data_IF_877187185506
#
_entry.id   IF_877187185506
#
_cell.length_a   1.000
_cell.length_b   1.000
_cell.length_c   1.000
_cell.angle_alpha   90.00
_cell.angle_beta   90.00
_cell.angle_gamma   90.00
#
_symmetry.space_group_name_H-M   'P 1'
#
loop_
_entity.id
_entity.type
_entity.pdbx_description
1 polymer ?
#
# COMPACT_ATOMS: atom_id res chain seq x y z
N UNK A 1 13.95 21.63 -10.54
CA UNK A 1 15.30 22.12 -10.20
C UNK A 1 16.74 22.09 -11.04
N UNK A 2 16.75 20.45 -10.98
CA UNK A 2 18.08 19.61 -11.35
C UNK A 2 18.34 20.39 -12.81
N UNK A 3 17.23 20.15 -14.02
CA UNK A 3 17.15 20.81 -15.06
C UNK A 3 17.77 22.71 -15.40
N UNK A 4 17.06 23.13 -14.65
CA UNK A 4 17.15 24.31 -14.70
C UNK A 4 18.20 25.32 -14.21
N UNK A 5 19.25 24.23 -13.21
CA UNK A 5 20.89 24.39 -12.91
C UNK A 5 21.23 24.21 -14.23
N UNK A 6 21.50 22.66 -14.68
CA UNK A 6 22.44 22.52 -15.83
C UNK A 6 21.68 23.30 -17.23
N UNK A 7 20.58 23.85 -17.08
CA UNK A 7 20.25 25.12 -17.76
C UNK A 7 21.07 26.21 -18.14
N UNK A 8 21.50 26.44 -16.61
CA UNK A 8 22.16 27.79 -16.05
C UNK A 8 23.82 27.70 -16.67
N UNK A 9 24.23 26.86 -16.38
CA UNK A 9 24.90 26.00 -16.58
C UNK A 9 26.06 26.42 -17.93
N UNK A 10 25.00 25.94 -18.76
CA UNK A 10 25.03 25.89 -20.20
C UNK A 10 24.90 27.51 -20.63
N UNK A 11 24.08 28.10 -20.59
CA UNK A 11 24.10 29.46 -20.44
C UNK A 11 25.21 30.08 -20.01
N UNK A 12 25.98 29.97 -19.44
CA UNK A 12 27.00 31.01 -18.50
C UNK A 12 28.27 30.60 -19.64
N UNK A 13 28.61 29.24 -19.46
CA UNK A 13 29.60 28.28 -20.50
C UNK A 13 29.16 28.69 -21.50
N UNK A 14 28.37 28.74 -22.44
CA UNK A 14 28.20 29.02 -23.76
C UNK A 14 28.72 30.50 -24.48
N UNK A 15 28.70 31.34 -23.28
CA UNK A 15 29.35 32.94 -23.74
C UNK A 15 31.17 32.81 -23.83
N UNK A 16 31.51 32.71 -25.12
CA UNK A 16 32.78 32.72 -25.76
C UNK A 16 32.89 33.99 -25.85
N UNK A 17 33.99 34.74 -24.66
CA UNK A 17 34.62 36.18 -25.27
C UNK A 17 35.46 36.19 -26.69
N UNK A 18 35.34 36.18 -27.80
CA UNK A 18 35.90 36.36 -29.14
C UNK A 18 36.60 37.58 -28.62
N UNK A 19 38.32 37.31 -28.85
CA UNK A 19 39.13 38.15 -28.18
C UNK A 19 39.35 39.41 -29.19
N UNK A 20 39.40 40.91 -28.66
CA UNK A 20 39.37 41.81 -28.99
C UNK A 20 40.42 42.35 -30.07
N UNK A 21 40.90 41.20 -30.03
CA UNK A 21 42.76 41.47 -31.23
C UNK A 21 42.23 40.77 -32.38
N UNK A 22 42.75 40.71 -33.87
CA UNK A 22 42.33 39.90 -34.31
C UNK A 22 43.54 38.71 -34.26
N UNK A 23 44.85 38.93 -33.76
CA UNK A 23 45.95 37.86 -33.32
C UNK A 23 45.26 37.03 -31.99
N UNK A 24 43.97 37.35 -31.16
CA UNK A 24 43.56 36.09 -30.41
C UNK A 24 42.59 35.54 -31.03
N UNK A 25 41.71 36.38 -32.06
CA UNK A 25 40.89 35.11 -32.96
C UNK A 25 41.66 34.55 -33.29
N UNK A 26 42.33 34.22 -34.01
CA UNK A 26 43.26 33.35 -35.00
C UNK A 26 43.64 32.03 -34.06
N UNK A 27 44.29 32.24 -32.74
CA UNK A 27 44.77 31.92 -31.41
C UNK A 27 43.57 30.62 -31.18
N UNK A 28 42.85 31.18 -31.19
CA UNK A 28 41.36 30.86 -29.99
C UNK A 28 40.91 29.83 -31.98
N UNK A 29 40.95 30.08 -33.10
CA UNK A 29 40.51 29.31 -34.06
C UNK A 29 41.63 28.01 -34.53
N UNK A 30 42.61 28.42 -34.28
CA UNK A 30 43.24 26.95 -34.32
C UNK A 30 43.46 26.52 -33.21
N UNK A 31 43.00 26.78 -31.75
CA UNK A 31 42.54 25.72 -30.47
C UNK A 31 41.50 25.39 -30.24
N UNK A 32 40.28 26.29 -31.35
CA UNK A 32 39.06 25.69 -31.10
C UNK A 32 38.79 24.32 -30.57
N UNK A 33 39.51 23.45 -31.51
CA UNK A 33 38.31 22.51 -31.73
C UNK A 33 39.05 21.59 -30.11
N UNK A 34 40.40 21.62 -29.15
CA UNK A 34 40.49 21.37 -27.99
C UNK A 34 39.77 21.99 -26.75
N UNK A 35 39.71 23.75 -27.01
CA UNK A 35 38.79 24.41 -26.36
C UNK A 35 37.17 24.09 -26.43
N UNK A 36 36.49 23.50 -27.55
CA UNK A 36 35.20 22.76 -27.80
C UNK A 36 35.11 21.60 -27.09
N UNK A 37 36.50 20.75 -27.16
CA UNK A 37 36.58 19.38 -26.69
C UNK A 37 36.51 19.22 -25.17
N UNK A 38 36.94 20.12 -24.49
CA UNK A 38 37.37 20.55 -23.46
C UNK A 38 36.38 21.03 -22.17
N UNK A 39 35.69 22.05 -23.27
CA UNK A 39 34.08 22.97 -22.62
C UNK A 39 33.15 21.58 -23.00
N UNK A 40 32.88 20.68 -23.61
CA UNK A 40 32.14 19.88 -23.86
C UNK A 40 32.43 18.38 -22.90
N UNK A 41 33.55 17.92 -22.72
CA UNK A 41 33.89 17.62 -21.47
C UNK A 41 33.11 17.51 -20.15
N UNK A 42 33.36 19.33 -20.11
CA UNK A 42 32.92 19.13 -18.60
C UNK A 42 31.50 18.85 -18.33
N UNK A 43 30.84 19.77 -19.79
CA UNK A 43 29.18 20.16 -19.46
C UNK A 43 28.73 18.63 -19.29
N UNK A 44 29.32 17.52 -20.02
CA UNK A 44 28.84 16.23 -19.63
C UNK A 44 29.01 15.45 -18.39
N UNK A 45 29.96 15.82 -17.92
CA UNK A 45 30.10 15.33 -16.35
C UNK A 45 29.25 15.73 -15.92
N UNK A 46 29.47 17.09 -15.57
CA UNK A 46 28.73 17.98 -14.83
C UNK A 46 26.78 17.24 -14.82
N UNK A 47 26.45 16.81 -16.07
CA UNK A 47 25.24 16.59 -16.62
C UNK A 47 24.84 15.18 -16.00
N UNK A 48 26.06 14.21 -16.38
CA UNK A 48 26.13 13.27 -15.85
C UNK A 48 26.17 12.94 -14.42
N UNK A 49 27.19 13.25 -13.71
CA UNK A 49 26.67 13.56 -12.26
C UNK A 49 24.98 14.18 -11.73
N UNK A 50 24.64 15.29 -11.97
CA UNK A 50 23.12 15.16 -11.86
C UNK A 50 22.28 14.22 -12.57
N UNK A 51 22.46 13.74 -13.28
CA UNK A 51 21.66 12.63 -13.68
C UNK A 51 21.88 11.35 -12.93
N UNK A 52 23.23 10.91 -12.56
CA UNK A 52 23.40 10.06 -11.58
C UNK A 52 22.98 10.11 -9.73
N UNK A 53 23.05 11.07 -9.05
CA UNK A 53 22.73 12.28 -8.24
C UNK A 53 20.82 11.53 -8.35
N UNK A 54 20.21 12.22 -9.22
CA UNK A 54 18.87 12.59 -9.90
C UNK A 54 18.36 10.84 -9.40
N UNK A 55 18.98 10.07 -9.98
CA UNK A 55 18.78 8.24 -10.04
C UNK A 55 19.00 7.70 -8.89
N UNK A 56 19.96 8.30 -8.14
CA UNK A 56 20.36 7.51 -6.67
C UNK A 56 19.45 7.84 -5.47
N UNK A 57 19.00 9.39 -5.68
CA UNK A 57 17.96 10.32 -5.17
C UNK A 57 16.34 9.40 -5.13
N UNK A 58 16.03 9.64 -6.09
CA UNK A 58 15.02 9.09 -6.65
C UNK A 58 14.58 7.41 -5.52
N UNK A 59 15.65 6.71 -6.14
CA UNK A 59 15.84 5.55 -5.73
C UNK A 59 15.59 4.88 -4.33
N UNK A 60 16.84 5.69 -3.96
CA UNK A 60 16.87 6.11 -1.78
C UNK A 60 15.64 6.47 -1.57
N UNK A 61 14.94 7.24 -1.75
CA UNK A 61 13.35 7.84 -1.42
C UNK A 61 12.13 6.67 -1.26
N UNK A 62 12.32 6.28 -2.96
CA UNK A 62 11.21 5.63 -3.42
C UNK A 62 11.12 4.28 -2.59
N UNK A 63 12.26 3.58 -2.47
CA UNK A 63 12.72 1.73 -1.58
C UNK A 63 12.36 2.30 -0.46
N UNK A 64 12.96 3.54 0.37
CA UNK A 64 12.46 3.58 2.26
C UNK A 64 10.65 4.00 2.05
N UNK A 65 10.17 4.87 0.98
CA UNK A 65 8.72 5.01 1.53
C UNK A 65 7.70 4.06 0.37
N UNK A 66 8.21 3.26 0.02
CA UNK A 66 7.80 1.72 -0.45
C UNK A 66 7.68 0.51 -0.08
N UNK A 67 8.83 0.13 0.33
CA UNK A 67 9.47 -0.95 0.45
C UNK A 67 9.32 -1.72 2.14
N UNK A 68 9.57 -0.63 3.01
CA UNK A 68 8.88 -0.63 4.29
C UNK A 68 7.70 -0.69 4.71
N UNK A 69 6.74 0.15 4.02
CA UNK A 69 5.31 -0.38 4.15
C UNK A 69 4.95 -1.35 3.73
N UNK A 70 5.09 -1.76 2.64
CA UNK A 70 4.99 -3.09 2.10
C UNK A 70 5.24 -4.19 2.77
N UNK A 71 6.58 -4.22 3.11
CA UNK A 71 6.88 -5.14 3.85
C UNK A 71 5.67 -5.81 5.37
N UNK A 72 6.05 -4.62 5.70
CA UNK A 72 4.94 -4.39 7.27
C UNK A 72 3.36 -4.73 6.76
N UNK A 73 2.83 -4.22 5.36
CA UNK A 73 1.48 -4.51 4.74
C UNK A 73 1.82 -6.23 4.92
N UNK A 74 2.69 -6.77 4.46
CA UNK A 74 3.19 -8.25 4.24
C UNK A 74 2.62 -8.99 5.01
N UNK A 75 3.37 -8.45 6.54
CA UNK A 75 3.42 -9.34 8.13
C UNK A 75 1.87 -9.11 8.21
N UNK A 76 1.08 -7.74 8.33
CA UNK A 76 -0.32 -7.88 9.10
C UNK A 76 -1.31 -8.82 7.86
N UNK A 77 -1.12 -8.94 6.80
CA UNK A 77 -1.87 -9.96 5.70
C UNK A 77 -1.92 -11.17 6.60
N UNK A 78 -0.33 -11.41 7.02
CA UNK A 78 -0.27 -12.94 7.13
C UNK A 78 -0.99 -13.23 8.78
N UNK A 79 -0.70 -12.19 9.49
CA UNK A 79 -1.59 -12.14 11.04
C UNK A 79 -2.79 -12.53 10.90
N UNK A 80 -3.26 -11.58 9.61
CA UNK A 80 -4.97 -12.00 9.32
C UNK A 80 -5.28 -13.04 8.63
N UNK A 81 -4.44 -13.62 7.90
CA UNK A 81 -4.72 -15.39 7.35
C UNK A 81 -4.07 -15.91 8.60
N UNK A 82 -3.79 -15.74 9.99
CA UNK A 82 -3.56 -16.41 10.52
C UNK A 82 -4.95 -16.53 11.44
N UNK A 83 -5.95 -15.55 11.43
CA UNK A 83 -7.16 -15.28 11.90
C UNK A 83 -7.18 -14.60 12.68
N UNK A 84 -6.10 -13.85 13.09
CA UNK A 84 -6.20 -12.40 13.45
C UNK A 84 -6.89 -11.30 12.98
N UNK A 85 -8.26 -11.01 13.12
CA UNK A 85 -8.94 -10.01 12.34
C UNK A 85 -9.13 -8.64 13.36
N UNK A 86 -8.43 -8.50 14.17
CA UNK A 86 -8.64 -7.93 15.03
C UNK A 86 -7.96 -6.68 14.95
N UNK A 87 -6.58 -6.73 14.13
CA UNK A 87 -5.40 -6.38 13.72
C UNK A 87 -6.10 -5.14 13.01
N UNK A 88 -5.51 -3.74 13.11
CA UNK A 88 -5.76 -2.28 12.34
C UNK A 88 -4.26 -2.05 12.12
N UNK A 89 -4.26 -1.99 10.54
CA UNK A 89 -3.08 -1.31 9.95
C UNK A 89 -3.36 -0.12 9.88
N UNK A 90 -1.93 0.61 9.94
CA UNK A 90 -1.85 1.88 10.17
C UNK A 90 -0.63 2.33 9.74
N UNK A 91 -0.15 3.19 8.50
CA UNK A 91 0.90 3.67 7.79
C UNK A 91 1.06 4.87 8.59
N UNK A 92 2.69 5.27 8.55
CA UNK A 92 3.19 6.27 8.76
C UNK A 92 2.53 7.69 7.93
N UNK A 93 2.80 9.28 8.43
CA UNK A 93 2.14 9.99 7.09
C UNK A 93 3.65 10.33 6.20
N UNK A 94 3.31 9.60 4.96
CA UNK A 94 4.08 10.01 4.09
C UNK A 94 4.55 8.70 3.53
N UNK A 95 4.15 7.50 4.06
CA UNK A 95 3.72 6.36 2.88
C UNK A 95 3.27 6.34 2.27
N UNK A 96 3.49 5.97 0.56
CA UNK A 96 2.57 5.85 -0.05
C UNK A 96 1.36 4.76 -0.38
N UNK A 97 1.57 3.64 0.31
CA UNK A 97 0.63 2.66 -0.09
C UNK A 97 -0.69 2.76 1.01
N UNK A 98 -0.85 3.71 1.43
CA UNK A 98 -2.04 3.67 1.96
C UNK A 98 -3.77 3.14 1.54
N UNK A 99 -3.76 3.44 0.23
CA UNK A 99 -5.40 2.93 -0.28
C UNK A 99 -5.09 0.76 0.31
N UNK A 100 -4.00 0.44 -0.09
CA UNK A 100 -3.28 -1.17 0.14
C UNK A 100 -4.02 -1.24 1.54
N UNK A 101 -3.79 -0.27 2.59
CA UNK A 101 -4.00 -0.50 4.63
C UNK A 101 -5.18 -0.52 4.43
N UNK A 102 -5.91 0.62 3.73
CA UNK A 102 -7.35 0.56 3.73
C UNK A 102 -8.14 -0.13 3.11
N UNK A 103 -7.70 -1.02 2.23
CA UNK A 103 -8.40 -2.30 1.60
C UNK A 103 -8.67 -3.32 2.64
N UNK A 104 -7.15 -3.58 3.22
CA UNK A 104 -6.59 -4.87 4.27
C UNK A 104 -7.25 -4.09 5.46
N UNK A 105 -7.89 -3.35 5.68
CA UNK A 105 -8.58 -2.71 6.94
C UNK A 105 -9.97 -3.13 6.89
N UNK A 106 -10.81 -3.02 5.23
CA UNK A 106 -11.74 -3.18 5.28
C UNK A 106 -11.88 -4.80 5.17
N UNK A 107 -11.00 -5.15 5.04
CA UNK A 107 -11.16 -6.61 4.88
C UNK A 107 -11.28 -7.32 6.05
N UNK A 108 -10.69 -7.38 7.12
CA UNK A 108 -10.34 -7.48 8.26
C UNK A 108 -11.73 -7.22 8.88
N UNK A 109 -12.20 -5.74 9.03
CA UNK A 109 -13.83 -5.09 9.22
C UNK A 109 -14.79 -6.34 8.90
N UNK A 110 -15.03 -6.48 7.46
CA UNK A 110 -16.00 -7.57 7.04
C UNK A 110 -16.13 -8.94 7.59
N UNK A 111 -14.45 -9.11 7.64
CA UNK A 111 -14.47 -10.36 8.50
C UNK A 111 -15.16 -10.64 9.68
N UNK A 112 -14.49 -9.49 10.30
CA UNK A 112 -15.70 -9.26 12.07
C UNK A 112 -16.94 -9.75 12.14
N UNK A 113 -17.32 -8.31 11.10
CA UNK A 113 -18.95 -8.62 11.17
C UNK A 113 -19.43 -9.90 10.97
N UNK A 114 -18.63 -10.25 10.07
CA UNK A 114 -19.30 -12.08 9.82
C UNK A 114 -18.75 -12.98 10.83
N UNK A 115 -18.26 -13.16 11.28
CA UNK A 115 -17.56 -13.30 12.70
C UNK A 115 -18.94 -13.10 13.93
N UNK A 116 -18.91 -11.57 14.32
CA UNK A 116 -19.91 -11.83 15.26
C UNK A 116 -21.44 -12.32 15.00
N UNK A 117 -21.68 -11.89 13.60
CA UNK A 117 -23.05 -12.47 12.92
C UNK A 117 -23.24 -14.33 13.16
N UNK A 118 -21.67 -14.76 13.01
CA UNK A 118 -22.08 -16.34 13.54
C UNK A 118 -22.05 -16.74 15.08
N UNK A 119 -21.33 -15.65 15.59
CA UNK A 119 -21.66 -15.82 16.85
C UNK A 119 -22.96 -15.51 17.36
N UNK A 120 -23.96 -14.86 17.16
CA UNK A 120 -25.07 -14.29 17.62
C UNK A 120 -25.91 -15.27 17.05
N UNK A 121 -25.83 -15.72 16.23
CA UNK A 121 -26.84 -16.99 15.53
C UNK A 121 -26.08 -18.36 16.48
N UNK A 122 -25.26 -18.69 16.53
CA UNK A 122 -24.85 -20.08 17.33
C UNK A 122 -25.32 -19.77 19.09
N UNK A 123 -25.30 -18.33 19.28
CA UNK A 123 -25.63 -18.19 21.03
C UNK A 123 -27.77 -18.54 20.88
N UNK A 124 -28.03 -17.76 19.95
CA UNK A 124 -29.40 -17.87 19.38
C UNK A 124 -30.23 -20.03 19.21
N UNK A 125 -28.96 -20.58 18.48
CA UNK A 125 -28.97 -21.93 18.96
C UNK A 125 -28.73 -22.61 19.73
N UNK A 126 -27.60 -22.08 20.98
CA UNK A 126 -27.87 -22.45 22.36
C UNK A 126 -29.03 -22.37 23.49
N UNK A 127 -29.89 -20.63 23.01
CA UNK A 127 -30.73 -20.73 24.16
C UNK A 127 -32.22 -21.42 23.44
N UNK A 128 -32.37 -21.57 21.84
CA UNK A 128 -33.22 -22.34 21.71
C UNK A 128 -33.18 -23.72 21.74
N UNK A 129 -32.49 -24.39 22.32
CA UNK A 129 -31.99 -26.09 22.79
C UNK A 129 -31.91 -26.06 24.14
N UNK A 130 -31.77 -25.01 24.74
CA UNK A 130 -31.16 -25.06 26.35
C UNK A 130 -32.93 -24.44 26.86
N UNK A 131 -33.80 -24.02 25.99
CA UNK A 131 -35.54 -23.75 26.37
C UNK A 131 -36.04 -25.30 25.89
N UNK A 132 -35.73 -25.91 25.06
CA UNK A 132 -36.28 -27.39 24.91
C UNK A 132 -35.63 -28.26 26.02
N UNK A 133 -34.52 -28.20 26.40
CA UNK A 133 -34.20 -28.91 27.91
C UNK A 133 -35.52 -28.57 28.91
N UNK A 134 -35.88 -27.73 28.89
CA UNK A 134 -36.70 -27.07 29.87
C UNK A 134 -37.96 -27.46 29.61
N UNK A 135 -38.50 -27.90 28.20
CA UNK A 135 -39.58 -28.04 28.57
C UNK A 135 -40.23 -29.23 28.10
N UNK A 136 -38.49 -30.23 27.91
CA UNK A 136 -38.69 -31.60 28.27
C UNK A 136 -39.41 -32.03 29.39
N UNK A 137 -39.41 -31.75 30.60
CA UNK A 137 -39.71 -32.24 32.01
C UNK A 137 -41.04 -31.88 32.47
N UNK A 138 -41.68 -31.10 32.14
CA UNK A 138 -42.90 -31.25 31.90
C UNK A 138 -44.07 -30.49 31.51
N UNK A 139 -43.95 -30.09 29.91
CA UNK A 139 -45.17 -29.13 29.51
C UNK A 139 -45.60 -30.07 28.33
N UNK A 140 -46.99 -29.86 27.68
CA UNK A 140 -47.54 -30.76 26.90
C UNK A 140 -47.22 -30.13 25.73
N UNK A 141 -46.83 -31.32 24.41
CA UNK A 141 -46.67 -31.72 23.21
C UNK A 141 -46.52 -30.19 22.40
N UNK A 142 -47.70 -29.69 22.60
CA UNK A 142 -47.76 -28.33 21.47
C UNK A 142 -46.36 -27.13 21.91
N UNK A 143 -46.17 -27.15 23.55
CA UNK A 143 -45.02 -26.09 23.72
C UNK A 143 -43.77 -26.59 22.79
N UNK A 144 -43.28 -28.04 23.01
CA UNK A 144 -42.21 -28.64 23.01
C UNK A 144 -41.97 -28.63 21.41
N UNK A 145 -43.00 -29.10 20.82
CA UNK A 145 -42.71 -28.93 19.46
C UNK A 145 -42.84 -27.79 18.50
N UNK A 146 -43.01 -26.79 19.30
CA UNK A 146 -43.11 -25.33 18.50
C UNK A 146 -41.54 -24.61 19.11
N UNK A 147 -41.35 -25.38 20.25
CA UNK A 147 -39.54 -24.78 20.35
C UNK A 147 -38.39 -25.90 19.20
N UNK A 148 -39.31 -26.73 19.13
CA UNK A 148 -38.35 -27.89 18.00
C UNK A 148 -38.36 -27.15 16.48
N UNK A 149 -39.34 -26.62 16.54
CA UNK A 149 -39.41 -25.92 15.30
C UNK A 149 -38.33 -24.83 14.83
N UNK A 150 -38.72 -23.89 16.14
CA UNK A 150 -37.93 -22.75 16.30
C UNK A 150 -36.28 -23.02 16.09
N UNK A 151 -36.25 -24.22 17.39
CA UNK A 151 -34.32 -24.76 16.64
C UNK A 151 -33.99 -24.89 15.45
N UNK A 152 -34.34 -26.05 14.90
CA UNK A 152 -35.19 -26.24 13.17
C UNK A 152 -34.50 -25.41 12.48
N UNK A 153 -35.53 -24.53 12.56
CA UNK A 153 -35.55 -23.26 12.04
C UNK A 153 -34.10 -22.08 11.79
N UNK A 154 -33.76 -22.08 13.28
CA UNK A 154 -32.40 -21.46 13.82
C UNK A 154 -31.18 -22.01 13.06
N UNK A 155 -31.47 -23.29 13.31
CA UNK A 155 -30.25 -24.13 12.86
C UNK A 155 -29.95 -24.42 11.38
N UNK A 156 -31.27 -23.83 10.62
CA UNK A 156 -31.09 -23.56 8.93
C UNK A 156 -30.90 -22.36 8.57
N UNK A 157 -31.58 -21.47 9.35
CA UNK A 157 -30.47 -19.72 9.06
C UNK A 157 -28.84 -19.83 9.35
N UNK A 158 -28.42 -20.58 10.29
CA UNK A 158 -26.83 -20.72 10.58
C UNK A 158 -26.06 -21.18 9.43
N UNK A 159 -27.06 -22.87 9.04
CA UNK A 159 -26.42 -22.97 7.99
C UNK A 159 -26.19 -22.55 6.40
N UNK A 160 -27.55 -21.84 6.24
CA UNK A 160 -27.26 -20.79 5.11
C UNK A 160 -26.12 -19.53 5.43
N UNK A 161 -26.30 -19.20 6.85
CA UNK A 161 -25.04 -18.08 6.47
C UNK A 161 -23.45 -18.70 6.77
N UNK A 162 -23.54 -19.56 7.10
CA UNK A 162 -21.87 -20.57 6.86
C UNK A 162 -22.04 -20.60 5.65
N UNK A 163 -22.88 -21.51 4.75
CA UNK A 163 -23.19 -21.66 3.27
C UNK A 163 -22.58 -20.28 2.31
N UNK A 164 -23.61 -19.22 2.97
CA UNK A 164 -23.29 -18.35 2.00
C UNK A 164 -21.59 -17.19 2.35
N UNK A 165 -21.12 -17.77 3.25
CA UNK A 165 -19.53 -17.58 3.37
C UNK A 165 -18.53 -18.77 2.47
N UNK A 166 -18.50 -18.44 0.84
CA UNK A 166 -16.98 -18.97 0.17
C UNK A 166 -16.22 -18.94 0.77
N UNK A 167 -15.94 -20.42 1.46
CA UNK A 167 -14.82 -20.99 1.59
C UNK A 167 -13.68 -21.55 0.37
#
# INVERSE_FOLDING_TARGET
MGVAVTGLVLYVSSQIFIGQTYTEGLRTLAQMKQILFQKSLIIYLVTSVFVIGGIVMLTLFYSHRVAGPLYRLGVSAKTIASGDYMLRVRLRDGDVVHPLAESLNLLTERHRERLQLIRDKLKRVEEAAERLGSLSEGEGNGAFERALDHLSQTTEELKKTVGDIRL
#
